data_IF_982105270712
#
_entry.id   IF_982105270712
#
_cell.length_a   1.000
_cell.length_b   1.000
_cell.length_c   1.000
_cell.angle_alpha   90.00
_cell.angle_beta   90.00
_cell.angle_gamma   90.00
#
_symmetry.space_group_name_H-M   'P 1'
#
loop_
_entity.id
_entity.type
_entity.pdbx_description
1 polymer ?
#
# COMPACT_ATOMS: atom_id res chain seq x y z
N UNK A 1 -0.32 2.90 12.89
CA UNK A 1 1.01 2.38 13.75
C UNK A 1 -0.34 2.87 15.27
N UNK A 2 -1.00 2.19 15.91
CA UNK A 2 -1.52 2.43 16.75
C UNK A 2 -0.03 2.73 18.27
N UNK A 3 -0.93 3.68 18.92
CA UNK A 3 -0.12 3.26 20.77
C UNK A 3 0.13 2.28 21.58
N UNK A 4 0.83 2.29 22.21
CA UNK A 4 0.68 0.44 22.83
C UNK A 4 -0.41 0.20 23.88
N UNK A 5 -1.37 1.17 23.83
CA UNK A 5 -2.53 1.19 24.68
C UNK A 5 -3.65 0.59 24.10
N UNK A 6 -3.41 1.47 22.81
CA UNK A 6 -4.47 0.97 21.97
C UNK A 6 -3.88 -0.90 21.51
N UNK A 7 -2.93 -1.25 21.38
CA UNK A 7 -2.70 -2.25 20.72
C UNK A 7 -2.63 -3.65 21.81
N UNK A 8 -2.68 -3.00 23.06
CA UNK A 8 -3.40 -4.15 24.87
C UNK A 8 -4.93 -3.95 24.18
N UNK A 9 -5.26 -2.83 24.18
CA UNK A 9 -7.22 -2.88 24.04
C UNK A 9 -7.09 -3.91 23.12
N UNK A 10 -6.91 -4.12 22.28
CA UNK A 10 -7.51 -4.54 20.96
C UNK A 10 -7.21 -5.79 21.37
N UNK A 11 -5.66 -6.74 21.42
CA UNK A 11 -5.26 -7.58 21.64
C UNK A 11 -5.49 -8.18 23.08
N UNK A 12 -5.99 -7.73 23.70
CA UNK A 12 -6.47 -8.64 25.11
C UNK A 12 -8.36 -8.34 25.41
N UNK A 13 -8.98 -7.52 24.43
CA UNK A 13 -9.99 -6.86 25.19
C UNK A 13 -9.82 -6.06 26.17
N UNK A 14 -9.48 -5.47 26.62
CA UNK A 14 -9.25 -4.81 27.57
C UNK A 14 -9.74 -3.57 27.55
N UNK A 15 -11.00 -3.27 28.56
CA UNK A 15 -11.27 -1.62 28.47
C UNK A 15 -9.79 -0.81 28.86
N UNK A 16 -9.85 0.57 28.73
CA UNK A 16 -9.11 1.51 28.71
C UNK A 16 -8.04 1.46 30.21
N UNK A 17 -8.35 1.40 31.17
CA UNK A 17 -8.03 1.57 32.38
C UNK A 17 -7.33 0.28 32.40
N UNK A 18 -7.84 -1.47 32.12
CA UNK A 18 -7.16 -2.23 32.24
C UNK A 18 -5.97 -2.51 31.17
N UNK A 19 -6.13 -1.63 30.23
CA UNK A 19 -4.98 -1.92 29.25
C UNK A 19 -3.31 -0.86 30.04
N UNK A 20 -3.95 0.10 30.68
CA UNK A 20 -2.83 0.73 31.15
C UNK A 20 -2.20 -0.06 32.90
N UNK A 21 -2.74 -0.08 33.47
CA UNK A 21 -2.47 -1.17 34.33
C UNK A 21 -1.53 -2.49 33.69
N UNK A 22 -2.40 -3.05 32.88
CA UNK A 22 -0.81 -4.11 32.44
C UNK A 22 0.15 -3.83 31.88
N UNK A 23 0.37 -2.44 31.19
CA UNK A 23 1.50 -1.90 30.63
C UNK A 23 2.61 -1.13 32.32
N UNK A 24 1.50 -0.60 32.74
CA UNK A 24 2.53 -0.29 34.24
C UNK A 24 3.02 -1.70 34.85
N UNK A 25 2.54 -3.18 34.59
CA UNK A 25 3.60 -4.00 34.99
C UNK A 25 2.56 -4.00 36.36
N UNK A 26 1.79 -3.65 36.30
CA UNK A 26 0.73 -4.28 37.95
C UNK A 26 -0.31 -5.42 37.41
N UNK A 27 0.02 -6.65 38.34
CA UNK A 27 -0.62 -7.86 37.98
C UNK A 27 -2.05 -7.76 38.99
N UNK A 28 -3.22 -7.36 38.24
CA UNK A 28 -4.10 -7.49 38.91
C UNK A 28 -4.34 -8.98 38.99
N UNK A 29 -3.75 -10.35 39.22
CA UNK A 29 -4.03 -11.79 39.46
C UNK A 29 -4.83 -12.67 38.68
N UNK A 30 -5.25 -11.80 37.14
CA UNK A 30 -6.35 -12.34 36.31
C UNK A 30 -5.18 -12.83 35.09
N UNK A 31 -5.58 -14.18 35.02
CA UNK A 31 -5.09 -14.50 33.46
C UNK A 31 -5.81 -14.31 32.40
N UNK A 32 -4.77 -13.21 31.46
CA UNK A 32 -4.95 -12.49 30.35
C UNK A 32 -5.60 -13.94 29.36
N UNK A 33 -6.38 -14.31 29.11
CA UNK A 33 -6.58 -14.71 27.69
C UNK A 33 -6.39 -14.44 26.45
N UNK A 34 -5.81 -14.66 25.71
CA UNK A 34 -5.56 -14.02 24.27
C UNK A 34 -6.48 -14.01 23.30
N UNK A 35 -7.24 -12.81 23.12
CA UNK A 35 -8.61 -13.00 22.63
C UNK A 35 -8.34 -13.30 20.91
N UNK A 36 -9.08 -14.35 20.96
CA UNK A 36 -9.15 -14.95 19.57
C UNK A 36 -9.17 -13.97 18.52
N UNK A 37 -8.96 -14.12 17.43
CA UNK A 37 -9.02 -12.72 16.42
C UNK A 37 -11.02 -13.44 15.93
N UNK A 38 -11.91 -12.11 16.56
CA UNK A 38 -13.46 -12.17 15.87
C UNK A 38 -13.09 -12.56 14.18
N UNK A 39 -13.46 -13.91 14.07
CA UNK A 39 -13.80 -14.00 12.60
C UNK A 39 -14.64 -12.48 11.66
N UNK A 40 -13.74 -11.60 11.33
CA UNK A 40 -14.14 -11.11 10.87
C UNK A 40 -14.87 -11.61 8.90
N UNK A 41 -16.13 -11.08 8.96
CA UNK A 41 -16.61 -11.79 7.27
C UNK A 41 -15.87 -11.06 6.88
N UNK A 42 -14.99 -11.64 5.82
CA UNK A 42 -14.19 -11.38 4.45
C UNK A 42 -15.27 -9.82 4.11
N UNK A 43 -14.72 -8.61 3.92
CA UNK A 43 -15.51 -7.42 3.59
C UNK A 43 -15.01 -7.12 2.19
N UNK A 44 -16.11 -7.18 1.01
CA UNK A 44 -15.93 -7.28 -0.21
C UNK A 44 -15.34 -6.32 -0.64
N UNK A 45 -13.96 -6.26 -1.56
CA UNK A 45 -13.52 -5.80 -2.32
C UNK A 45 -14.04 -4.53 -3.32
N UNK A 46 -14.23 -3.49 -3.28
CA UNK A 46 -14.28 -2.74 -4.27
C UNK A 46 -13.37 -1.27 -4.76
N UNK A 47 -12.85 -1.15 -5.94
CA UNK A 47 -12.44 0.19 -6.47
C UNK A 47 -13.04 1.62 -5.95
N UNK A 48 -12.99 2.45 -5.47
CA UNK A 48 -13.11 3.97 -5.44
C UNK A 48 -13.40 3.87 -6.86
N UNK A 49 -14.96 5.09 -6.72
CA UNK A 49 -15.53 5.87 -8.08
C UNK A 49 -14.29 6.44 -8.87
N UNK A 50 -14.03 6.43 -10.25
CA UNK A 50 -13.17 6.94 -10.59
C UNK A 50 -13.96 8.54 -10.82
N UNK A 51 -13.17 9.55 -11.01
CA UNK A 51 -13.46 10.85 -11.43
C UNK A 51 -13.40 11.32 -12.92
N UNK A 52 -13.57 12.36 -13.41
CA UNK A 52 -14.21 12.29 -15.37
C UNK A 52 -12.71 12.71 -15.39
N UNK A 53 -12.04 12.93 -14.84
CA UNK A 53 -10.41 13.48 -15.08
C UNK A 53 -9.09 13.50 -13.90
N UNK A 54 -8.11 13.52 -14.33
CA UNK A 54 -6.94 13.49 -13.59
C UNK A 54 -6.08 14.48 -13.27
N UNK A 55 -6.99 15.94 -13.51
CA UNK A 55 -6.13 17.13 -13.20
C UNK A 55 -5.70 17.44 -12.06
N UNK A 56 -5.98 17.02 -10.93
CA UNK A 56 -5.49 16.87 -9.60
C UNK A 56 -4.17 16.17 -9.27
N UNK A 57 -4.36 14.54 -9.60
CA UNK A 57 -3.88 13.78 -9.44
C UNK A 57 -2.17 14.07 -10.39
N UNK A 58 -2.65 14.66 -11.37
CA UNK A 58 -1.03 15.20 -12.15
C UNK A 58 -0.41 16.11 -11.24
N UNK A 59 -1.60 17.36 -10.98
CA UNK A 59 -0.90 18.65 -10.36
C UNK A 59 -0.20 17.90 -9.24
N UNK A 60 -1.01 17.12 -8.45
CA UNK A 60 0.12 16.68 -7.38
C UNK A 60 1.04 16.02 -7.14
N UNK A 61 1.31 14.90 -8.59
CA UNK A 61 2.59 13.78 -8.71
C UNK A 61 3.71 14.95 -9.21
N UNK A 62 3.07 15.98 -10.64
CA UNK A 62 4.44 16.87 -11.03
C UNK A 62 4.70 17.89 -10.22
N UNK A 63 3.89 18.60 -9.73
CA UNK A 63 4.05 19.80 -9.81
C UNK A 63 4.87 19.66 -7.73
N UNK A 64 4.12 18.57 -7.00
CA UNK A 64 4.37 18.63 -5.72
C UNK A 64 5.46 17.49 -5.17
N UNK A 65 5.37 16.21 -6.04
CA UNK A 65 6.16 15.07 -6.26
C UNK A 65 7.85 14.98 -6.97
N UNK A 66 7.44 15.86 -7.86
CA UNK A 66 8.06 16.31 -8.73
C UNK A 66 8.66 14.51 -9.63
N UNK A 67 7.50 13.66 -9.58
CA UNK A 67 7.16 12.67 -10.63
C UNK A 67 7.31 12.68 -11.98
N UNK A 68 8.10 12.76 -12.88
CA UNK A 68 8.39 12.30 -14.49
C UNK A 68 6.91 12.45 -15.22
N UNK A 69 6.44 13.43 -16.19
CA UNK A 69 5.10 13.07 -16.81
C UNK A 69 5.04 11.60 -17.11
N UNK A 70 6.01 11.08 -18.08
CA UNK A 70 6.11 9.65 -18.72
C UNK A 70 5.54 8.53 -17.65
N UNK A 71 6.15 8.59 -16.62
CA UNK A 71 5.99 7.52 -15.07
C UNK A 71 4.42 7.89 -15.10
N UNK A 72 4.12 9.00 -14.99
CA UNK A 72 2.44 9.40 -14.50
C UNK A 72 1.71 8.86 -15.26
N UNK A 73 1.66 9.45 -17.12
CA UNK A 73 1.20 8.73 -18.42
C UNK A 73 1.19 6.93 -18.00
N UNK A 74 2.29 6.84 -17.97
CA UNK A 74 2.30 4.70 -18.55
C UNK A 74 1.57 4.25 -16.74
N UNK A 75 1.41 4.29 -15.45
CA UNK A 75 0.22 3.76 -15.06
C UNK A 75 -0.65 4.10 -15.46
N UNK A 76 -1.35 5.76 -15.80
CA UNK A 76 -2.39 5.60 -16.22
C UNK A 76 -3.03 5.08 -16.93
N UNK A 77 -2.28 4.93 -18.23
CA UNK A 77 -2.79 4.40 -19.19
C UNK A 77 -2.59 2.82 -18.93
N UNK A 78 -2.04 2.16 -18.24
CA UNK A 78 -2.37 0.54 -17.69
C UNK A 78 -3.54 0.24 -16.58
N UNK A 79 -4.03 1.40 -16.47
CA UNK A 79 -5.27 1.96 -15.16
C UNK A 79 -4.45 0.92 -14.11
N UNK A 80 -3.79 1.34 -13.82
CA UNK A 80 -2.73 1.34 -12.80
C UNK A 80 -2.90 2.37 -11.36
N UNK A 81 -3.49 3.73 -11.80
CA UNK A 81 -3.43 4.94 -11.31
C UNK A 81 -4.05 5.48 -11.85
N UNK A 82 -5.31 6.40 -11.32
CA UNK A 82 -6.36 7.22 -11.33
C UNK A 82 -6.58 7.87 -10.40
N UNK A 83 -7.38 9.14 -11.04
CA UNK A 83 -8.06 9.94 -10.08
C UNK A 83 -9.60 9.33 -9.32
N UNK A 84 -10.22 9.70 -8.17
CA UNK A 84 -11.21 9.43 -7.78
C UNK A 84 -12.18 10.25 -6.97
N UNK A 85 -13.47 9.67 -7.08
CA UNK A 85 -14.15 11.26 -7.06
C UNK A 85 -14.12 12.09 -5.92
N UNK A 86 -13.05 12.09 -4.98
CA UNK A 86 -12.46 13.01 -4.11
C UNK A 86 -10.92 13.80 -4.43
N UNK A 87 -10.99 13.74 -5.68
CA UNK A 87 -9.14 13.90 -6.41
C UNK A 87 -8.15 13.10 -5.44
N UNK A 88 -8.31 12.03 -5.31
CA UNK A 88 -7.34 11.03 -4.30
C UNK A 88 -6.33 10.42 -5.76
N UNK A 89 -5.34 10.13 -5.65
CA UNK A 89 -4.24 9.02 -6.09
C UNK A 89 -4.77 7.91 -5.38
N UNK A 90 -5.79 7.42 -6.88
CA UNK A 90 -5.91 5.82 -6.15
C UNK A 90 -4.83 4.84 -7.46
N UNK A 91 -3.81 3.61 -6.26
CA UNK A 91 -2.53 2.69 -7.16
C UNK A 91 -3.58 1.77 -7.24
N UNK A 92 -3.76 1.18 -8.05
CA UNK A 92 -4.62 -0.30 -8.26
C UNK A 92 -3.62 -1.37 -8.09
N UNK A 93 -3.27 -2.22 -7.93
CA UNK A 93 -2.95 -4.11 -7.52
C UNK A 93 -3.80 -4.85 -8.39
N UNK A 94 -3.00 -5.43 -9.52
CA UNK A 94 -4.25 -6.63 -10.13
C UNK A 94 -3.38 -8.09 -9.48
N UNK A 95 -4.16 -8.54 -9.78
CA UNK A 95 -4.08 -10.72 -9.99
C UNK A 95 -3.56 -10.84 -11.33
N UNK A 96 -3.04 -12.14 -11.26
CA UNK A 96 -2.81 -12.87 -12.86
C UNK A 96 -3.41 -12.96 -13.47
N UNK A 97 -4.74 -12.81 -13.42
CA UNK A 97 -6.36 -12.69 -14.24
C UNK A 97 -5.83 -11.13 -14.65
N UNK A 98 -5.87 -10.09 -14.18
CA UNK A 98 -5.68 -8.72 -14.66
C UNK A 98 -6.90 -7.94 -13.78
N UNK A 99 -7.53 -8.76 -12.84
CA UNK A 99 -8.34 -8.04 -12.01
C UNK A 99 -8.03 -7.42 -11.11
N UNK A 100 -8.58 -6.24 -10.93
CA UNK A 100 -8.38 -5.41 -9.50
C UNK A 100 -8.39 -6.51 -8.31
N UNK A 101 -7.70 -6.06 -7.30
CA UNK A 101 -7.71 -7.16 -6.24
C UNK A 101 -7.20 -6.14 -4.28
N UNK A 102 -6.48 -4.92 -4.87
CA UNK A 102 -6.01 -4.18 -4.20
C UNK A 102 -5.76 -2.68 -4.21
N UNK A 103 -6.20 -1.74 -3.45
CA UNK A 103 -6.12 -0.41 -4.03
C UNK A 103 -5.91 0.28 -2.80
N UNK A 104 -4.76 1.46 -2.97
CA UNK A 104 -3.78 2.40 -1.93
C UNK A 104 -3.94 3.65 -2.34
N UNK A 105 -4.78 4.54 -1.56
CA UNK A 105 -5.29 5.70 -1.39
C UNK A 105 -4.11 6.62 -1.05
N UNK A 106 -3.65 7.67 -1.93
CA UNK A 106 -3.10 8.74 -1.24
C UNK A 106 -3.67 9.96 -1.18
N UNK A 107 -4.28 10.96 -0.54
CA UNK A 107 -4.54 12.30 -0.53
C UNK A 107 -3.63 13.41 -1.25
N UNK A 108 -4.17 13.96 -2.31
CA UNK A 108 -3.26 14.96 -3.10
C UNK A 108 -3.34 16.25 -2.02
N UNK A 109 -4.36 16.59 -1.10
CA UNK A 109 -4.17 17.70 -0.47
C UNK A 109 -3.17 18.20 0.16
N UNK A 110 -2.09 19.24 -0.05
CA UNK A 110 -1.36 20.05 0.33
C UNK A 110 -1.61 20.34 1.37
N UNK A 111 -2.62 21.12 2.13
CA UNK A 111 -3.20 21.53 3.56
C UNK A 111 -4.29 20.79 4.25
N UNK A 112 -4.38 20.73 5.60
CA UNK A 112 -5.21 19.64 5.66
C UNK A 112 -4.73 18.55 6.08
N UNK A 113 -5.82 17.61 6.13
CA UNK A 113 -5.54 16.40 6.99
C UNK A 113 -4.98 15.41 5.59
N UNK A 114 -3.60 15.32 5.96
CA UNK A 114 -2.94 13.87 4.79
C UNK A 114 -3.06 12.98 5.51
N UNK A 115 -3.81 11.85 4.38
CA UNK A 115 -3.71 10.61 4.74
C UNK A 115 -2.98 9.67 3.60
N UNK A 116 -3.00 8.56 3.97
CA UNK A 116 -2.74 6.86 2.60
C UNK A 116 -3.33 5.93 3.84
N UNK A 117 -4.39 5.20 2.59
CA UNK A 117 -4.70 3.99 3.43
C UNK A 117 -5.00 2.68 2.07
N UNK A 118 -4.96 1.90 2.52
CA UNK A 118 -5.84 0.43 1.55
C UNK A 118 -7.16 0.59 1.52
N UNK A 119 -7.83 0.70 0.33
CA UNK A 119 -9.07 0.38 0.88
C UNK A 119 -9.50 -1.54 1.53
N UNK A 120 -10.35 -1.32 1.73
CA UNK A 120 -11.17 -2.38 2.83
C UNK A 120 -11.65 -3.69 1.97
N UNK A 121 -11.11 -4.70 2.72
CA UNK A 121 -11.55 -5.94 1.54
C UNK A 121 -10.28 -6.11 0.69
N UNK A 122 -8.98 -5.30 0.47
CA UNK A 122 -7.93 -5.13 -0.27
C UNK A 122 -7.13 -6.41 -0.02
N UNK A 123 -6.70 -7.24 -1.02
CA UNK A 123 -5.20 -8.60 -1.17
C UNK A 123 -4.33 -7.86 -0.96
N UNK A 124 -3.62 -7.91 0.14
CA UNK A 124 -2.32 -7.57 0.17
C UNK A 124 -1.18 -8.01 -0.63
N UNK A 125 -1.33 -9.60 -0.83
CA UNK A 125 -0.19 -9.56 -2.27
C UNK A 125 -0.49 -9.23 -3.22
N UNK A 126 -1.73 -8.82 -3.78
CA UNK A 126 -1.70 -8.04 -4.82
C UNK A 126 -1.38 -6.21 -5.14
N UNK A 127 -0.55 -5.74 -4.37
CA UNK A 127 -0.30 -4.26 -4.06
C UNK A 127 0.04 -3.97 -5.77
N UNK A 128 0.33 -2.58 -5.59
CA UNK A 128 0.59 -1.83 -6.64
C UNK A 128 1.58 -2.32 -7.25
N UNK A 129 1.88 -2.66 -8.61
CA UNK A 129 3.21 -3.36 -9.07
C UNK A 129 3.24 -3.22 -10.34
N UNK A 130 4.27 -3.55 -10.77
CA UNK A 130 4.86 -3.62 -12.55
C UNK A 130 5.76 -4.65 -12.82
N UNK A 131 5.14 -5.43 -13.68
CA UNK A 131 5.71 -6.45 -14.28
C UNK A 131 7.03 -6.31 -15.33
N UNK A 132 8.14 -6.50 -15.09
CA UNK A 132 9.23 -6.32 -16.20
C UNK A 132 9.56 -7.49 -16.81
N UNK A 133 10.70 -7.59 -17.53
CA UNK A 133 11.05 -8.58 -18.27
C UNK A 133 12.25 -9.06 -18.26
N UNK A 134 13.04 -8.09 -17.23
CA UNK A 134 14.17 -8.77 -16.67
C UNK A 134 14.14 -9.13 -15.74
N UNK A 135 15.48 -9.58 -14.71
CA UNK A 135 15.70 -10.27 -14.02
C UNK A 135 15.77 -9.50 -12.06
N UNK A 136 15.24 -8.01 -12.78
CA UNK A 136 15.25 -7.54 -11.17
C UNK A 136 13.81 -7.26 -11.25
N UNK A 137 14.11 -7.21 -9.40
CA UNK A 137 12.71 -6.68 -8.83
C UNK A 137 13.15 -5.86 -7.86
N UNK A 138 12.34 -4.21 -7.74
CA UNK A 138 12.46 -2.94 -6.78
C UNK A 138 11.34 -2.99 -5.73
N UNK A 139 11.95 -2.94 -4.64
CA UNK A 139 10.73 -3.16 -3.65
C UNK A 139 10.43 -1.92 -2.95
N UNK A 140 9.22 -1.35 -2.02
CA UNK A 140 8.84 -0.10 -2.01
C UNK A 140 7.93 -0.27 -0.91
N UNK A 141 8.14 0.97 0.06
CA UNK A 141 6.93 0.53 0.88
C UNK A 141 5.96 1.52 0.76
N UNK A 142 5.84 2.42 -0.54
CA UNK A 142 4.62 3.20 -0.75
C UNK A 142 4.67 3.17 -2.49
N UNK A 143 3.65 3.62 -3.04
CA UNK A 143 3.60 3.57 -4.68
C UNK A 143 4.39 4.69 -5.43
N UNK A 144 4.22 6.12 -3.99
CA UNK A 144 5.13 7.37 -4.19
C UNK A 144 6.63 7.09 -4.51
N UNK A 145 6.99 6.14 -3.89
CA UNK A 145 8.66 6.14 -3.48
C UNK A 145 8.83 5.11 -4.85
N UNK A 146 7.77 4.48 -5.39
CA UNK A 146 8.42 3.58 -6.26
C UNK A 146 8.33 4.48 -8.02
N UNK A 147 7.32 5.43 -7.73
CA UNK A 147 7.39 6.34 -8.68
C UNK A 147 8.80 7.47 -8.96
N UNK A 148 8.76 7.92 -7.41
CA UNK A 148 10.11 8.55 -7.47
C UNK A 148 11.33 7.79 -8.10
N UNK A 149 11.62 6.94 -7.27
CA UNK A 149 12.77 6.01 -7.99
C UNK A 149 12.80 5.92 -9.40
N UNK A 150 11.96 5.64 -9.79
CA UNK A 150 11.60 5.80 -11.24
C UNK A 150 11.87 6.99 -12.34
N UNK A 151 11.68 7.98 -11.62
CA UNK A 151 11.91 9.53 -12.17
C UNK A 151 13.73 9.65 -12.08
N UNK A 152 14.37 9.02 -10.95
CA UNK A 152 15.21 9.46 -10.71
C UNK A 152 16.44 8.74 -11.34
N UNK A 153 15.75 7.34 -11.65
CA UNK A 153 16.64 6.25 -12.43
C UNK A 153 15.99 6.04 -13.76
N UNK A 154 15.75 6.48 -14.76
CA UNK A 154 14.91 6.23 -15.86
C UNK A 154 15.62 5.65 -16.76
N UNK A 155 16.71 5.26 -16.89
CA UNK A 155 17.16 4.32 -18.16
C UNK A 155 16.99 2.70 -17.42
N UNK A 156 16.26 2.23 -18.47
CA UNK A 156 15.57 1.10 -18.73
C UNK A 156 14.55 -0.07 -17.85
N UNK A 157 14.00 1.77 -17.04
CA UNK A 157 13.23 1.08 -16.15
C UNK A 157 11.69 0.00 -16.58
N UNK A 158 11.31 -0.16 -17.74
CA UNK A 158 10.56 -0.67 -18.40
C UNK A 158 10.28 -1.89 -18.54
N UNK A 159 12.05 -2.45 -18.36
CA UNK A 159 12.14 -3.68 -18.06
C UNK A 159 12.31 -4.54 -17.09
N UNK A 160 12.52 -3.41 -15.82
CA UNK A 160 12.83 -3.85 -14.11
C UNK A 160 10.85 -4.19 -13.68
N UNK A 161 11.19 -5.16 -13.10
CA UNK A 161 9.91 -5.39 -11.96
C UNK A 161 9.83 -4.10 -11.18
N UNK A 162 8.61 -4.05 -10.41
CA UNK A 162 8.50 -3.18 -9.08
C UNK A 162 7.42 -3.71 -8.57
N UNK A 163 7.28 -3.64 -7.20
CA UNK A 163 6.29 -3.59 -6.63
C UNK A 163 6.38 -2.88 -4.83
N UNK A 164 5.06 -2.21 -4.68
CA UNK A 164 5.02 -1.42 -3.46
C UNK A 164 4.04 -1.56 -2.82
N UNK A 165 4.68 -2.15 -1.41
CA UNK A 165 3.93 -3.24 -0.34
C UNK A 165 3.30 -2.70 0.25
N UNK A 166 2.30 -1.48 0.29
CA UNK A 166 1.55 -0.29 0.61
C UNK A 166 1.44 -0.61 2.12
N UNK A 167 2.73 -0.91 2.73
CA UNK A 167 2.52 -1.30 4.37
C UNK A 167 3.80 -2.29 4.90
N UNK A 168 3.84 -3.00 5.73
CA UNK A 168 4.88 -3.82 6.49
C UNK A 168 5.16 -5.31 5.30
N UNK A 169 3.98 -5.68 5.11
CA UNK A 169 3.53 -6.52 4.66
C UNK A 169 4.51 -7.34 3.14
N UNK A 170 5.21 -8.28 3.82
CA UNK A 170 6.64 -9.22 2.57
C UNK A 170 5.33 -10.10 1.62
N UNK A 171 4.09 -10.01 1.80
CA UNK A 171 2.99 -10.62 1.04
C UNK A 171 2.81 -10.04 -0.88
N UNK A 172 3.18 -9.11 -0.81
CA UNK A 172 3.33 -8.64 -2.04
C UNK A 172 4.95 -9.28 -2.94
N UNK A 173 5.77 -8.78 -2.09
CA UNK A 173 7.42 -9.70 -2.60
C UNK A 173 7.17 -11.03 -2.71
N UNK A 174 6.89 -11.79 -2.47
CA UNK A 174 6.67 -13.24 -1.85
C UNK A 174 5.81 -13.90 -3.22
N UNK A 175 4.93 -13.14 -3.49
CA UNK A 175 3.80 -13.26 -4.61
C UNK A 175 4.60 -12.72 -6.13
N UNK A 176 4.95 -11.56 -6.03
CA UNK A 176 6.16 -11.79 -7.36
C UNK A 176 6.80 -12.42 -7.99
N UNK A 177 7.80 -12.95 -6.59
CA UNK A 177 9.30 -14.21 -6.74
C UNK A 177 8.08 -15.02 -7.48
N UNK A 178 6.95 -15.55 -6.94
CA UNK A 178 6.17 -16.56 -6.91
C UNK A 178 5.98 -16.67 -8.69
N UNK A 179 5.00 -15.25 -9.34
CA UNK A 179 4.80 -15.46 -10.41
C UNK A 179 5.62 -15.38 -11.68
N UNK A 180 6.89 -14.74 -11.04
CA UNK A 180 8.05 -14.69 -12.17
C UNK A 180 9.36 -15.79 -11.38
N UNK A 181 9.27 -16.67 -11.62
CA UNK A 181 10.64 -17.79 -11.39
C UNK A 181 12.26 -16.78 -11.78
N UNK A 182 12.07 -16.22 -12.91
CA UNK A 182 12.90 -15.65 -13.18
C UNK A 182 13.78 -14.85 -12.72
N UNK A 183 12.77 -13.42 -11.63
CA UNK A 183 13.70 -12.55 -10.99
C UNK A 183 14.53 -13.90 -9.95
N UNK A 184 15.90 -13.35 -9.95
CA UNK A 184 16.78 -13.40 -8.95
C UNK A 184 17.30 -12.27 -8.74
N UNK A 185 17.25 -11.27 -8.72
CA UNK A 185 17.68 -9.98 -7.98
C UNK A 185 16.35 -9.26 -7.60
N UNK A 186 16.72 -9.05 -5.97
CA UNK A 186 15.62 -8.33 -5.29
C UNK A 186 16.48 -7.02 -4.37
N UNK A 187 15.90 -5.72 -5.24
CA UNK A 187 16.86 -4.57 -4.35
C UNK A 187 15.40 -3.87 -3.18
N UNK A 188 15.88 -4.01 -2.00
CA UNK A 188 15.13 -3.28 -1.10
C UNK A 188 15.28 -1.96 -1.01
N UNK A 189 14.48 -1.11 -1.44
CA UNK A 189 14.60 0.70 -1.64
C UNK A 189 13.29 1.14 -0.62
N UNK A 190 13.85 0.68 0.96
CA UNK A 190 13.20 1.26 1.82
C UNK A 190 13.78 1.95 2.90
N UNK A 191 12.59 2.51 3.66
CA UNK A 191 13.39 3.73 4.60
C UNK A 191 13.91 3.34 5.52
#
# INVERSE_FOLDING_TARGET
GGYAISFVQRYYRLPYPEAVLLLLGRKDGRALEQAKPAATEPKSFALPQPYSNMRRVYAYLLHKRHIEREVVSYFTHEKLLYEDKHHNCVFVGLDDSGEAKHAHIRSTNSEGRVFRMNIEGSASEHCFHKNGTDKSLYVFEAPIDLLSHITLYPYGWQEHSYVACCGTSIQPVLERLRQNPKLDMVYLCLD
#
